data_IF_653115790562
#
_entry.id   IF_653115790562
#
_cell.length_a   1.000
_cell.length_b   1.000
_cell.length_c   1.000
_cell.angle_alpha   90.00
_cell.angle_beta   90.00
_cell.angle_gamma   90.00
#
_symmetry.space_group_name_H-M   'P 1'
#
loop_
_entity.id
_entity.type
_entity.pdbx_description
1 polymer ?
#
# COMPACT_ATOMS: atom_id res chain seq x y z
N UNK A 1 -3.46 14.32 -20.94
CA UNK A 1 -3.91 14.93 -19.76
C UNK A 1 -3.34 14.48 -18.30
N UNK A 2 -2.94 14.87 -17.46
CA UNK A 2 -2.32 14.08 -16.85
C UNK A 2 -3.23 13.15 -15.71
N UNK A 3 -2.68 12.11 -15.45
CA UNK A 3 -3.84 10.87 -15.09
C UNK A 3 -4.59 11.53 -13.46
N UNK A 4 -5.58 11.53 -12.85
CA UNK A 4 -5.36 11.33 -11.39
C UNK A 4 -4.18 10.80 -10.65
N UNK A 5 -3.80 12.07 -9.29
CA UNK A 5 -3.32 11.00 -8.33
C UNK A 5 -3.82 10.20 -7.64
N UNK A 6 -2.89 8.75 -7.07
CA UNK A 6 -3.40 7.40 -6.62
C UNK A 6 -4.13 8.06 -5.28
N UNK A 7 -5.15 7.36 -4.59
CA UNK A 7 -5.92 7.12 -3.62
C UNK A 7 -4.29 7.83 -2.68
N UNK A 8 -3.70 6.71 -2.75
CA UNK A 8 -2.32 7.41 -1.64
C UNK A 8 -1.59 8.59 -1.69
N UNK A 9 -1.12 9.18 -3.68
CA UNK A 9 -0.90 10.15 -3.75
C UNK A 9 -1.62 10.83 -2.61
N UNK A 10 -3.07 10.98 -2.66
CA UNK A 10 -3.59 12.08 -1.78
C UNK A 10 -3.80 11.95 -1.01
N UNK A 11 -3.92 10.87 0.12
CA UNK A 11 -3.41 10.87 1.38
C UNK A 11 -2.20 11.44 1.97
N UNK A 12 -0.76 11.32 1.05
CA UNK A 12 0.17 11.72 1.45
C UNK A 12 0.12 13.22 1.14
N UNK A 13 0.17 13.61 0.06
CA UNK A 13 -0.75 15.29 -0.07
C UNK A 13 -1.14 15.76 1.14
N UNK A 14 -2.56 15.41 1.19
CA UNK A 14 -3.50 15.98 2.19
C UNK A 14 -3.27 16.18 3.48
N UNK A 15 -2.40 14.60 3.67
CA UNK A 15 -2.06 14.62 5.53
C UNK A 15 -0.80 15.00 5.44
N UNK A 16 -0.20 15.85 4.69
CA UNK A 16 1.35 16.06 4.30
C UNK A 16 1.84 16.94 6.08
N UNK A 17 0.61 18.15 6.42
CA UNK A 17 1.00 19.10 7.39
C UNK A 17 1.02 17.76 8.87
N UNK A 18 0.32 16.82 8.94
CA UNK A 18 -0.03 15.98 10.00
C UNK A 18 1.25 15.14 9.75
N UNK A 19 1.78 14.70 9.09
CA UNK A 19 3.16 14.07 8.59
C UNK A 19 4.50 14.34 8.84
N UNK A 20 4.41 15.71 8.90
CA UNK A 20 5.45 17.05 8.83
C UNK A 20 5.71 16.76 10.24
N UNK A 21 4.37 17.41 11.04
CA UNK A 21 4.19 17.86 13.01
C UNK A 21 4.64 15.96 13.02
N UNK A 22 4.21 14.94 12.38
CA UNK A 22 4.58 13.73 13.34
C UNK A 22 6.24 13.80 13.13
N UNK A 23 6.69 13.91 12.18
CA UNK A 23 8.05 13.84 11.69
C UNK A 23 8.88 14.29 13.07
N UNK A 24 8.56 15.92 13.03
CA UNK A 24 9.63 16.80 14.22
C UNK A 24 8.69 16.26 15.69
N UNK A 25 8.17 15.60 15.88
CA UNK A 25 7.65 15.33 16.89
C UNK A 25 8.59 13.73 17.16
N UNK A 26 8.44 13.37 16.10
CA UNK A 26 9.34 11.41 16.41
C UNK A 26 10.89 11.96 16.47
N UNK A 27 11.42 13.19 15.84
CA UNK A 27 12.65 12.93 15.75
C UNK A 27 13.34 14.11 17.31
N UNK A 28 12.71 14.66 17.93
CA UNK A 28 12.59 15.19 19.27
C UNK A 28 12.38 13.78 20.20
N UNK A 29 11.70 13.44 20.65
CA UNK A 29 10.73 12.56 21.73
C UNK A 29 10.86 11.40 21.67
N UNK A 30 11.03 10.74 20.62
CA UNK A 30 11.02 9.64 19.74
C UNK A 30 9.37 8.99 20.01
N UNK A 31 8.93 8.23 19.13
CA UNK A 31 7.85 7.10 18.93
C UNK A 31 7.20 7.41 20.04
N UNK A 32 7.82 6.45 21.32
CA UNK A 32 6.55 6.42 22.63
C UNK A 32 6.74 7.47 23.72
N UNK A 33 7.30 9.11 23.10
CA UNK A 33 7.06 10.15 24.10
C UNK A 33 6.32 10.69 23.49
N UNK A 34 6.25 11.07 21.91
CA UNK A 34 5.49 11.56 20.73
C UNK A 34 4.05 11.55 21.35
N UNK A 35 3.40 11.11 21.52
CA UNK A 35 1.86 11.38 22.39
C UNK A 35 1.95 12.21 23.47
N UNK A 36 2.36 12.06 24.46
CA UNK A 36 2.38 12.88 25.61
C UNK A 36 3.10 14.50 24.98
N UNK A 37 4.30 14.19 24.68
CA UNK A 37 4.49 15.44 24.36
C UNK A 37 3.58 16.47 23.39
N UNK A 38 2.83 15.94 22.48
CA UNK A 38 1.68 16.60 21.70
C UNK A 38 0.64 16.98 22.57
N UNK A 39 0.14 15.61 23.46
CA UNK A 39 -0.62 16.47 24.62
C UNK A 39 -0.19 17.40 25.48
N UNK A 40 0.91 17.49 25.92
CA UNK A 40 1.39 18.47 26.90
C UNK A 40 1.22 19.77 25.80
N UNK A 41 1.87 19.79 24.89
CA UNK A 41 1.69 21.29 23.92
C UNK A 41 0.18 21.27 23.31
N UNK A 42 -0.87 21.02 23.25
CA UNK A 42 -2.27 21.11 23.56
C UNK A 42 -2.60 21.98 24.77
N UNK A 43 -2.40 20.74 26.16
CA UNK A 43 -2.75 21.27 26.91
C UNK A 43 -2.35 22.64 27.24
N UNK A 44 -1.14 23.33 27.27
CA UNK A 44 -0.49 24.71 27.00
C UNK A 44 -0.69 25.68 26.05
N UNK A 45 -1.85 25.60 25.09
CA UNK A 45 -2.29 25.97 24.06
C UNK A 45 -1.54 25.72 23.18
N UNK A 46 -0.67 25.59 22.32
CA UNK A 46 0.65 25.73 21.61
C UNK A 46 0.52 25.18 20.50
N UNK A 47 -0.66 24.28 20.39
CA UNK A 47 -0.80 23.02 19.65
C UNK A 47 -2.45 23.01 19.24
N UNK A 48 -3.42 23.14 18.12
CA UNK A 48 -4.75 22.87 18.08
C UNK A 48 -4.97 21.10 18.50
N UNK A 49 -5.71 20.85 18.88
CA UNK A 49 -5.93 19.44 19.46
C UNK A 49 -6.09 18.44 18.24
N UNK A 50 -6.80 19.01 17.05
CA UNK A 50 -7.22 18.44 15.85
C UNK A 50 -5.90 18.10 15.10
N UNK A 51 -4.74 19.11 15.36
CA UNK A 51 -3.15 18.76 14.46
C UNK A 51 -2.58 17.51 15.37
N UNK A 52 -2.65 17.49 16.46
CA UNK A 52 -2.34 16.76 17.63
C UNK A 52 -2.77 15.17 17.05
N UNK A 53 -4.11 15.48 16.96
CA UNK A 53 -4.55 14.17 16.60
C UNK A 53 -4.11 13.90 15.00
N UNK A 54 -4.10 14.41 14.19
CA UNK A 54 -3.53 14.29 12.70
C UNK A 54 -2.36 13.42 13.04
N UNK A 55 -1.46 14.38 13.77
CA UNK A 55 0.25 13.87 13.42
C UNK A 55 0.52 12.59 14.50
N UNK A 56 -0.82 12.11 15.32
CA UNK A 56 -0.66 10.40 16.23
C UNK A 56 -0.65 10.05 15.43
N UNK A 57 -2.03 9.54 14.28
CA UNK A 57 -2.34 8.81 13.76
C UNK A 57 -1.60 8.58 12.47
N UNK A 58 -1.03 9.51 11.94
CA UNK A 58 0.44 9.31 11.03
C UNK A 58 1.58 8.98 11.57
N UNK A 59 1.70 8.79 12.88
CA UNK A 59 3.36 8.84 13.45
C UNK A 59 4.05 7.71 13.25
N UNK A 60 2.95 6.38 12.98
CA UNK A 60 3.80 5.51 12.11
C UNK A 60 4.39 5.51 10.56
N UNK A 61 4.13 6.57 10.23
CA UNK A 61 4.49 6.73 8.45
C UNK A 61 6.14 7.23 8.85
N UNK A 62 6.49 8.40 9.53
CA UNK A 62 7.71 8.86 9.44
C UNK A 62 8.39 8.08 10.26
N UNK A 63 8.29 7.21 10.99
CA UNK A 63 9.15 5.67 11.43
C UNK A 63 9.06 4.77 10.62
N UNK A 64 8.62 4.40 9.71
CA UNK A 64 8.61 3.38 8.78
C UNK A 64 9.33 3.91 7.53
N UNK A 65 9.58 5.19 7.52
CA UNK A 65 10.28 6.33 6.25
C UNK A 65 12.07 5.81 7.00
N UNK A 66 12.02 6.44 8.12
CA UNK A 66 13.58 5.76 9.08
C UNK A 66 13.99 4.85 8.86
N UNK A 67 13.02 3.59 8.77
CA UNK A 67 13.33 2.47 9.20
C UNK A 67 13.96 1.65 7.72
N UNK A 68 12.75 2.16 6.89
CA UNK A 68 13.19 1.53 5.36
C UNK A 68 14.38 2.11 4.93
N UNK A 69 14.71 3.25 5.52
CA UNK A 69 16.31 3.71 4.95
C UNK A 69 17.31 3.37 5.57
N UNK A 70 16.98 2.58 6.48
CA UNK A 70 17.93 1.88 7.20
C UNK A 70 18.20 0.21 6.75
N UNK A 71 17.18 0.00 6.19
CA UNK A 71 17.39 -1.79 6.06
C UNK A 71 17.05 -1.30 4.15
N UNK A 72 17.54 -0.20 3.85
CA UNK A 72 17.85 -0.49 1.82
C UNK A 72 16.73 -0.31 1.42
N UNK A 73 15.31 -0.02 1.89
CA UNK A 73 14.21 -0.64 1.31
C UNK A 73 14.30 -1.41 0.11
N UNK A 74 14.13 -2.70 1.26
CA UNK A 74 14.00 -4.22 1.13
C UNK A 74 12.85 -4.57 1.48
N UNK A 75 12.54 -6.01 1.02
CA UNK A 75 11.57 -6.88 1.80
C UNK A 75 10.96 -5.75 2.79
N UNK A 76 9.47 -6.03 2.91
CA UNK A 76 8.92 -5.21 4.38
C UNK A 76 9.40 -6.00 5.39
N UNK A 77 9.88 -7.09 5.74
CA UNK A 77 9.86 -8.33 6.52
C UNK A 77 10.77 -7.40 7.13
N UNK A 78 12.25 -7.43 6.42
CA UNK A 78 13.69 -6.46 6.86
C UNK A 78 13.14 -5.40 8.36
N UNK A 79 12.02 -4.94 7.48
CA UNK A 79 11.53 -3.53 8.57
C UNK A 79 10.88 -3.95 9.76
N UNK A 80 10.46 -5.12 9.83
CA UNK A 80 9.76 -6.33 10.86
C UNK A 80 10.89 -6.39 12.15
N UNK A 81 12.08 -6.80 11.34
CA UNK A 81 13.46 -7.37 12.36
C UNK A 81 14.00 -6.05 12.82
N UNK A 82 13.77 -4.76 12.41
CA UNK A 82 14.24 -3.98 13.19
C UNK A 82 13.68 -3.16 14.52
N UNK A 83 15.28 -2.86 15.08
CA UNK A 83 14.25 -3.36 16.98
C UNK A 83 13.42 -1.90 17.36
N UNK A 84 13.56 -1.06 16.71
CA UNK A 84 13.45 0.45 16.75
C UNK A 84 11.64 0.23 16.51
N UNK A 85 11.62 -0.11 14.95
CA UNK A 85 10.08 -0.48 14.83
C UNK A 85 9.18 -1.40 15.67
N UNK A 86 9.78 -2.65 15.58
CA UNK A 86 9.19 -3.67 16.61
C UNK A 86 9.05 -3.03 17.84
N UNK A 87 9.63 -2.61 18.65
CA UNK A 87 9.21 -1.70 20.05
C UNK A 87 8.17 -0.28 20.02
N UNK A 88 8.39 0.52 18.90
CA UNK A 88 7.11 1.07 18.45
C UNK A 88 6.08 0.65 18.18
N UNK A 89 5.60 -0.67 17.57
CA UNK A 89 4.42 -1.68 17.15
C UNK A 89 4.25 -2.24 18.47
N UNK A 90 4.67 -2.84 19.39
CA UNK A 90 4.25 -3.41 21.02
C UNK A 90 3.83 -2.02 21.46
N UNK A 91 4.39 -1.11 21.61
CA UNK A 91 4.08 0.26 22.32
C UNK A 91 3.03 0.59 22.06
N UNK A 92 2.38 0.93 20.40
CA UNK A 92 1.47 1.07 20.09
C UNK A 92 0.10 0.64 20.13
N UNK A 93 0.50 -0.87 19.94
CA UNK A 93 -0.68 -1.81 20.23
C UNK A 93 -1.02 -1.67 21.88
N UNK A 94 -0.23 -1.61 22.62
CA UNK A 94 -0.53 -1.59 24.15
C UNK A 94 -0.75 -0.07 24.20
N UNK A 95 -1.17 0.75 23.85
CA UNK A 95 -1.49 1.91 23.79
C UNK A 95 -2.72 2.29 23.60
N UNK A 96 -3.17 1.51 22.63
CA UNK A 96 -4.34 1.53 22.09
C UNK A 96 -4.78 0.53 22.23
N UNK A 97 -4.80 -0.60 22.88
CA UNK A 97 -5.07 -1.58 24.02
C UNK A 97 -6.04 -0.97 25.25
N UNK A 98 -4.64 -0.08 25.72
CA UNK A 98 -5.18 0.54 27.19
C UNK A 98 -6.31 1.53 26.31
N UNK A 99 -5.79 2.42 26.01
CA UNK A 99 -7.21 3.66 25.82
C UNK A 99 -8.29 2.94 25.16
N UNK A 100 -8.47 2.11 25.09
CA UNK A 100 -9.87 1.89 23.93
C UNK A 100 -10.13 0.31 24.78
N UNK A 101 -9.68 0.20 26.06
CA UNK A 101 -10.42 -0.61 27.18
C UNK A 101 -10.02 -2.83 26.40
N UNK A 102 -9.33 -2.59 25.37
CA UNK A 102 -9.44 -4.15 24.90
C UNK A 102 -8.24 -4.77 25.92
N UNK A 103 -9.08 -5.75 26.20
CA UNK A 103 -8.50 -6.78 27.32
C UNK A 103 -8.71 -8.00 26.59
N UNK A 104 -9.71 -8.71 25.61
CA UNK A 104 -10.45 -9.93 25.14
C UNK A 104 -8.83 -10.70 24.29
N UNK A 105 -8.62 -11.73 24.51
CA UNK A 105 -7.16 -11.93 23.34
C UNK A 105 -7.91 -11.82 21.51
N UNK A 106 -8.70 -12.11 21.36
CA UNK A 106 -9.82 -12.31 20.29
C UNK A 106 -9.26 -10.96 19.43
N UNK A 107 -9.51 -9.79 20.31
CA UNK A 107 -9.94 -8.43 19.78
C UNK A 107 -8.39 -7.90 20.32
N UNK A 108 -7.60 -8.26 20.95
CA UNK A 108 -5.88 -7.64 20.60
C UNK A 108 -5.57 -8.42 19.68
N UNK A 109 -5.16 -9.51 18.94
CA UNK A 109 -5.27 -10.30 17.50
C UNK A 109 -5.74 -9.28 16.64
N UNK A 110 -7.08 -9.15 16.94
CA UNK A 110 -7.82 -8.21 15.31
C UNK A 110 -6.84 -6.98 15.45
N UNK A 111 -6.42 -6.12 16.30
CA UNK A 111 -5.55 -5.48 16.90
C UNK A 111 -4.70 -5.33 16.40
N UNK A 112 -3.62 -6.39 16.08
CA UNK A 112 -2.45 -6.33 16.16
C UNK A 112 -2.23 -6.68 14.50
N UNK A 113 -3.32 -7.28 13.91
CA UNK A 113 -4.16 -7.57 12.28
C UNK A 113 -4.38 -6.08 11.87
N UNK A 114 -4.59 -5.39 12.19
CA UNK A 114 -5.29 -4.17 11.89
C UNK A 114 -3.74 -2.74 11.72
N UNK A 115 -2.80 -3.42 12.74
CA UNK A 115 -1.88 -2.52 12.40
C UNK A 115 -0.92 -2.79 11.74
N UNK A 116 -0.66 -4.14 11.56
CA UNK A 116 0.44 -4.61 10.16
C UNK A 116 -0.30 -4.22 9.34
N UNK A 117 -1.57 -4.27 9.33
CA UNK A 117 -1.71 -3.31 7.50
C UNK A 117 -1.70 -2.16 7.27
N UNK A 118 -2.20 -1.63 8.67
CA UNK A 118 -1.25 -0.16 8.48
C UNK A 118 -0.08 0.02 8.29
N UNK A 119 0.80 -0.97 9.39
CA UNK A 119 2.23 -0.84 8.65
C UNK A 119 2.95 -1.19 7.04
N UNK A 120 2.17 -2.10 7.02
CA UNK A 120 2.22 -2.73 5.28
C UNK A 120 1.92 -1.60 4.46
N UNK A 121 0.82 -1.01 4.45
CA UNK A 121 0.38 0.10 3.77
C UNK A 121 0.78 1.21 3.82
N UNK A 122 1.44 1.70 4.65
CA UNK A 122 2.85 2.99 4.82
C UNK A 122 4.22 2.07 3.90
N UNK A 123 4.63 1.11 4.59
CA UNK A 123 5.95 0.44 3.50
C UNK A 123 5.43 0.55 2.27
N UNK A 124 4.00 0.37 1.69
CA UNK A 124 3.60 0.11 -0.03
C UNK A 124 4.34 1.51 -0.17
N UNK A 125 4.20 3.34 0.52
CA UNK A 125 4.00 4.22 0.23
C UNK A 125 5.54 4.67 0.05
N UNK A 126 6.15 4.14 1.29
CA UNK A 126 7.28 4.27 0.93
C UNK A 126 8.44 3.63 0.00
N UNK A 127 8.26 2.36 -0.38
CA UNK A 127 9.15 1.89 -1.43
C UNK A 127 8.29 2.24 -2.76
N UNK A 128 6.65 2.26 -2.91
CA UNK A 128 6.64 2.90 -4.11
C UNK A 128 6.85 3.85 -4.38
N UNK A 129 7.56 5.22 -3.86
CA UNK A 129 8.29 6.39 -3.76
C UNK A 129 9.71 5.91 -4.57
N UNK A 130 10.21 4.88 -3.84
CA UNK A 130 11.89 5.05 -3.79
C UNK A 130 11.82 3.94 -4.77
N UNK A 131 10.85 2.93 -5.41
CA UNK A 131 11.08 2.23 -6.70
C UNK A 131 10.70 2.73 -8.21
N UNK A 132 10.66 4.37 -7.68
CA UNK A 132 9.52 4.87 -9.12
C UNK A 132 8.66 4.43 -9.34
N UNK A 133 7.91 4.23 -8.25
CA UNK A 133 6.09 4.26 -8.25
C UNK A 133 5.73 3.31 -9.79
N UNK A 134 5.92 1.76 -9.23
CA UNK A 134 5.25 0.75 -9.88
C UNK A 134 3.80 0.67 -10.00
N UNK A 135 3.61 1.67 -10.66
CA UNK A 135 2.17 1.81 -11.12
C UNK A 135 1.65 0.82 -12.45
N UNK A 136 0.72 0.08 -12.76
CA UNK A 136 0.81 -0.43 -13.82
C UNK A 136 -1.19 -0.43 -14.31
N UNK A 137 -1.09 0.40 -15.54
CA UNK A 137 -2.90 0.53 -15.98
C UNK A 137 -3.31 -0.26 -17.04
N UNK A 138 -4.52 -1.47 -16.42
CA UNK A 138 -4.59 -2.23 -17.43
C UNK A 138 -5.66 -1.92 -18.35
N UNK A 139 -5.76 -1.79 -19.64
CA UNK A 139 -6.95 -1.20 -20.54
C UNK A 139 -7.65 -2.31 -20.30
N UNK A 140 -9.19 -1.77 -20.31
CA UNK A 140 -10.50 -2.50 -20.57
C UNK A 140 -10.64 -3.66 -21.10
N UNK A 141 -9.95 -3.70 -22.19
CA UNK A 141 -10.44 -5.68 -22.81
C UNK A 141 -9.12 -6.15 -22.03
N UNK A 142 -7.80 -5.54 -22.34
CA UNK A 142 -7.13 -6.91 -21.62
C UNK A 142 -7.64 -7.06 -19.94
N UNK A 143 -7.75 -6.40 -19.49
CA UNK A 143 -8.45 -6.55 -17.86
C UNK A 143 -9.52 -7.81 -17.89
N UNK A 144 -10.29 -7.42 -19.31
CA UNK A 144 -11.88 -8.66 -19.13
C UNK A 144 -11.40 -9.64 -19.87
N UNK A 145 -10.07 -9.55 -20.75
CA UNK A 145 -10.08 -10.92 -20.79
C UNK A 145 -8.82 -12.09 -19.74
N UNK A 146 -8.21 -10.79 -19.04
CA UNK A 146 -6.98 -12.08 -18.24
C UNK A 146 -8.72 -12.01 -17.02
N UNK A 147 -9.61 -11.46 -16.77
CA UNK A 147 -10.42 -12.22 -15.56
C UNK A 147 -11.60 -13.64 -16.24
N UNK A 148 -11.51 -13.89 -17.36
CA UNK A 148 -11.98 -14.53 -18.27
C UNK A 148 -10.68 -15.96 -18.23
N UNK A 149 -9.41 -15.37 -18.72
CA UNK A 149 -8.63 -16.56 -18.99
C UNK A 149 -7.76 -16.76 -17.48
N UNK A 150 -7.33 -16.31 -16.54
CA UNK A 150 -7.24 -16.79 -14.98
C UNK A 150 -7.85 -17.61 -14.55
N UNK A 151 -7.40 -18.59 -15.16
CA UNK A 151 -7.86 -20.55 -14.77
C UNK A 151 -8.20 -20.76 -13.44
N UNK A 152 -9.08 -20.72 -12.43
CA UNK A 152 -8.77 -21.13 -11.13
C UNK A 152 -8.08 -22.24 -11.11
N UNK A 153 -7.40 -23.14 -11.60
CA UNK A 153 -5.90 -23.94 -11.62
C UNK A 153 -4.89 -23.38 -11.74
N UNK A 154 -5.04 -22.19 -11.55
CA UNK A 154 -3.57 -21.42 -11.87
C UNK A 154 -2.30 -21.74 -10.40
N UNK A 155 -1.45 -22.56 -11.29
CA UNK A 155 -0.64 -22.85 -9.88
C UNK A 155 -0.59 -21.38 -9.20
N UNK A 156 -0.31 -21.55 -7.36
CA UNK A 156 0.19 -20.54 -6.42
C UNK A 156 1.62 -19.94 -6.91
N UNK A 157 2.12 -21.37 -6.82
CA UNK A 157 4.09 -20.91 -7.52
C UNK A 157 4.25 -20.17 -8.29
N UNK A 158 3.33 -19.56 -9.70
CA UNK A 158 3.47 -19.39 -10.68
C UNK A 158 2.91 -18.04 -10.90
N UNK A 159 2.44 -17.63 -9.57
CA UNK A 159 1.47 -16.43 -9.13
C UNK A 159 2.39 -15.24 -8.30
N UNK A 160 3.65 -14.90 -9.04
CA UNK A 160 4.36 -13.68 -8.57
C UNK A 160 4.23 -12.60 -9.03
N UNK A 161 4.17 -11.18 -7.99
CA UNK A 161 4.48 -10.01 -8.78
C UNK A 161 5.54 -9.72 -9.31
N UNK A 162 5.55 -9.08 -10.10
CA UNK A 162 6.80 -8.35 -10.89
C UNK A 162 7.94 -8.07 -9.93
N UNK A 163 7.50 -7.33 -8.81
CA UNK A 163 8.21 -6.01 -7.88
C UNK A 163 7.20 -6.86 -6.38
N UNK A 164 7.83 -6.88 -5.52
CA UNK A 164 7.50 -6.61 -3.93
C UNK A 164 6.02 -5.84 -3.99
N UNK A 165 5.81 -5.02 -4.69
CA UNK A 165 5.10 -3.90 -4.24
C UNK A 165 4.41 -2.80 -5.58
N UNK A 166 3.03 -3.35 -5.67
CA UNK A 166 2.93 -2.46 -7.28
C UNK A 166 1.35 -1.74 -6.43
N UNK A 167 0.80 -0.99 -7.78
CA UNK A 167 -0.59 -0.68 -7.70
C UNK A 167 -1.15 -0.97 -9.34
N UNK A 168 -1.96 -1.81 -9.18
CA UNK A 168 -2.92 -1.81 -10.66
C UNK A 168 -4.33 -0.97 -10.30
N UNK A 169 -3.93 -0.30 -11.21
CA UNK A 169 -5.07 0.78 -11.74
C UNK A 169 -6.11 0.10 -12.76
N UNK A 170 -7.38 0.30 -12.23
CA UNK A 170 -8.64 -0.42 -12.34
C UNK A 170 -9.05 -0.35 -13.37
N UNK A 171 -9.42 -0.01 -14.41
CA UNK A 171 -10.50 0.59 -15.34
C UNK A 171 -12.25 0.44 -14.79
N UNK A 172 -12.75 1.45 -14.76
CA UNK A 172 -14.28 1.54 -14.03
C UNK A 172 -14.95 0.48 -14.74
N UNK A 173 -14.64 0.39 -16.10
CA UNK A 173 -15.97 -0.05 -17.29
C UNK A 173 -15.57 -1.88 -17.41
N UNK A 174 -14.66 -2.02 -16.45
CA UNK A 174 -14.97 -3.82 -15.78
C UNK A 174 -15.90 -3.59 -14.89
N UNK A 175 -16.84 -2.45 -14.24
CA UNK A 175 -17.34 -2.77 -13.42
C UNK A 175 -17.37 -3.78 -11.90
N UNK A 176 -16.03 -3.74 -11.26
CA UNK A 176 -15.85 -4.41 -10.28
C UNK A 176 -15.76 -3.22 -9.02
N UNK A 177 -16.48 -3.74 -8.19
CA UNK A 177 -17.73 -2.61 -7.36
C UNK A 177 -16.95 -3.50 -5.69
N UNK A 178 -16.68 -2.73 -4.80
CA UNK A 178 -16.63 -3.39 -3.49
C UNK A 178 -17.70 -2.37 -2.39
N UNK A 179 -17.79 -2.74 -1.30
CA UNK A 179 -18.45 -2.69 0.00
C UNK A 179 -17.73 -1.87 0.74
N UNK A 180 -17.91 -0.35 0.99
CA UNK A 180 -17.14 0.21 1.83
C UNK A 180 -18.03 0.17 3.48
N UNK A 181 -16.92 0.53 4.17
CA UNK A 181 -17.53 0.27 5.59
C UNK A 181 -18.78 0.62 6.12
N UNK A 182 -19.63 1.70 5.57
CA UNK A 182 -21.20 2.01 5.34
C UNK A 182 -22.02 0.80 5.09
N UNK A 183 -21.68 -0.10 4.36
CA UNK A 183 -22.45 -1.16 3.79
C UNK A 183 -22.91 -0.32 1.92
N UNK A 184 -22.17 0.83 1.80
CA UNK A 184 -22.68 1.38 0.32
C UNK A 184 -21.47 0.69 -1.06
N UNK A 185 -21.74 0.72 -1.91
CA UNK A 185 -21.17 0.05 -3.18
C UNK A 185 -20.36 1.55 -3.98
N UNK A 186 -19.62 0.95 -4.00
CA UNK A 186 -18.41 1.66 -4.73
C UNK A 186 -17.27 1.09 -5.63
N UNK A 187 -17.38 1.79 -7.33
CA UNK A 187 -16.14 1.12 -7.37
C UNK A 187 -14.72 0.79 -7.06
N UNK A 188 -14.24 -0.33 -7.38
CA UNK A 188 -12.78 -0.10 -7.19
C UNK A 188 -11.96 0.23 -8.51
N UNK A 189 -11.15 1.14 -7.57
CA UNK A 189 -10.49 1.67 -8.83
C UNK A 189 -8.51 1.10 -9.12
N UNK A 190 -8.58 1.04 -7.63
CA UNK A 190 -7.06 0.84 -7.78
C UNK A 190 -6.96 -0.47 -6.47
N UNK A 191 -5.48 -1.46 -7.09
CA UNK A 191 -5.22 -2.50 -6.41
C UNK A 191 -4.04 -1.93 -6.18
N UNK A 192 -3.77 -2.25 -4.37
CA UNK A 192 -2.28 -2.05 -3.81
C UNK A 192 -2.27 -3.36 -3.72
N UNK A 193 -1.14 -3.98 -3.87
CA UNK A 193 -0.64 -5.18 -3.47
C UNK A 193 0.61 -4.77 -3.06
N UNK A 194 1.14 -5.92 -2.35
CA UNK A 194 2.58 -6.34 -1.32
C UNK A 194 2.69 -8.04 -1.65
N UNK A 195 3.56 -8.12 -2.02
CA UNK A 195 4.20 -9.75 -1.58
C UNK A 195 4.85 -9.69 -0.08
N UNK A 196 4.41 -10.66 0.38
CA UNK A 196 5.28 -10.93 1.74
C UNK A 196 6.06 -12.73 2.01
N UNK A 197 7.04 -12.94 2.19
CA UNK A 197 7.34 -14.16 2.61
C UNK A 197 6.35 -14.60 4.02
N UNK A 198 5.80 -15.64 3.53
CA UNK A 198 5.16 -16.65 4.59
C UNK A 198 6.36 -18.01 5.17
N UNK A 199 6.44 -18.95 6.44
CA UNK A 199 7.12 -19.09 6.86
C UNK A 199 6.66 -20.82 6.03
N UNK A 200 5.79 -20.65 5.09
CA UNK A 200 5.17 -22.07 4.39
C UNK A 200 5.12 -21.73 3.03
N UNK A 201 5.28 -20.52 2.59
CA UNK A 201 4.24 -19.58 1.17
C UNK A 201 4.80 -18.45 1.20
N UNK A 202 3.62 -18.12 0.21
CA UNK A 202 4.06 -16.85 0.07
C UNK A 202 2.35 -16.01 0.45
N UNK A 203 2.71 -14.29 1.08
CA UNK A 203 1.12 -13.69 0.96
C UNK A 203 1.07 -12.68 0.19
N UNK A 204 -0.18 -12.25 -0.47
CA UNK A 204 -0.71 -11.56 -0.77
C UNK A 204 -1.65 -10.46 0.08
N UNK A 205 -1.16 -9.14 0.05
CA UNK A 205 -1.35 -7.96 1.64
C UNK A 205 -1.94 -7.31 0.06
N UNK A 206 -3.66 -7.06 0.18
CA UNK A 206 -4.56 -6.07 -1.14
C UNK A 206 -5.38 -5.15 -0.28
N UNK A 207 -4.99 -3.61 -0.53
CA UNK A 207 -6.14 -3.32 -0.40
C UNK A 207 -6.82 -2.77 -1.45
N UNK A 208 -8.01 -3.06 -2.24
CA UNK A 208 -8.92 -2.64 -2.69
C UNK A 208 -9.60 -1.44 -2.78
N UNK A 209 -8.85 -0.38 -3.16
CA UNK A 209 -9.37 1.49 -2.48
C UNK A 209 -10.61 1.31 -3.50
N UNK A 210 -11.72 1.89 -3.23
CA UNK A 210 -12.75 2.39 -3.62
C UNK A 210 -12.94 3.85 -3.29
N UNK A 211 -13.61 4.68 -4.22
CA UNK A 211 -13.81 5.84 -3.78
C UNK A 211 -15.11 6.25 -4.08
N UNK A 212 -15.99 6.74 -2.69
CA UNK A 212 -16.88 6.82 -2.21
C UNK A 212 -17.68 8.32 -3.18
N UNK A 213 -19.02 8.25 -3.73
CA UNK A 213 -19.58 10.04 -4.60
C UNK A 213 -19.28 10.74 -3.15
N UNK A 214 -19.25 10.68 -1.93
CA UNK A 214 -18.52 11.62 -0.88
C UNK A 214 -17.66 12.21 -1.42
N UNK A 215 -16.74 11.41 -1.75
CA UNK A 215 -15.14 12.01 -1.99
C UNK A 215 -14.10 11.32 -0.84
N UNK A 216 -14.74 10.50 0.07
CA UNK A 216 -13.53 9.48 0.76
C UNK A 216 -13.72 8.03 0.14
N UNK A 217 -12.23 7.87 0.62
CA UNK A 217 -11.65 6.49 0.07
C UNK A 217 -12.12 5.54 1.43
N UNK A 218 -12.97 4.37 0.88
CA UNK A 218 -12.84 3.17 1.44
C UNK A 218 -11.71 1.82 0.70
N UNK A 219 -11.57 1.07 2.03
CA UNK A 219 -10.75 -0.30 1.29
C UNK A 219 -11.21 -1.06 1.46
N UNK A 220 -11.27 -2.02 1.10
CA UNK A 220 -11.59 -3.51 1.35
C UNK A 220 -10.04 -4.23 1.11
N UNK A 221 -9.82 -4.97 2.36
CA UNK A 221 -8.54 -5.52 2.55
C UNK A 221 -8.37 -7.00 2.46
N UNK A 222 -7.70 -7.62 1.98
CA UNK A 222 -7.52 -9.30 1.84
C UNK A 222 -6.61 -9.51 1.22
N UNK A 223 -5.97 -10.81 3.19
CA UNK A 223 -4.56 -11.29 3.02
C UNK A 223 -4.86 -12.83 2.06
N UNK A 224 -4.22 -13.03 1.01
CA UNK A 224 -4.52 -13.70 0.11
C UNK A 224 -3.35 -14.76 0.67
N UNK A 225 -3.08 -16.07 1.13
CA UNK A 225 -2.38 -17.14 1.15
C UNK A 225 -1.97 -17.76 0.06
N UNK A 226 -0.63 -18.11 -0.22
CA UNK A 226 -0.24 -18.45 -1.65
C UNK A 226 0.67 -19.70 -1.35
N UNK A 227 -0.58 -20.58 -0.68
CA UNK A 227 0.49 -22.30 -0.35
C UNK A 227 0.92 -22.65 -1.83
N UNK A 228 2.40 -23.28 -1.51
CA UNK A 228 3.26 -24.36 -2.20
C UNK A 228 2.03 -25.37 -2.54
N UNK A 229 2.05 -25.59 -3.79
CA UNK A 229 1.18 -26.63 -4.74
C UNK A 229 -0.21 -26.27 -4.75
N UNK A 230 -0.81 -25.46 -3.97
CA UNK A 230 -1.91 -24.96 -3.99
C UNK A 230 -2.21 -24.06 -5.35
N UNK A 231 -4.24 -24.30 -5.82
CA UNK A 231 -4.59 -23.54 -6.70
C UNK A 231 -4.71 -22.01 -6.66
N UNK A 232 -4.94 -20.83 -7.26
CA UNK A 232 -5.63 -19.54 -7.06
C UNK A 232 -7.00 -20.00 -6.65
N UNK A 233 -7.59 -20.67 -7.04
CA UNK A 233 -9.05 -21.41 -6.15
C UNK A 233 -9.10 -21.74 -4.32
N UNK A 234 -8.07 -22.86 -4.47
CA UNK A 234 -7.69 -22.97 -3.30
C UNK A 234 -7.45 -22.04 -1.94
N UNK A 235 -6.37 -20.96 -3.13
CA UNK A 235 -5.96 -19.96 -2.05
C UNK A 235 -7.44 -18.86 -1.88
N UNK A 236 -8.21 -18.79 -3.11
CA UNK A 236 -9.51 -17.90 -2.78
C UNK A 236 -10.30 -18.32 -1.72
N UNK A 237 -10.62 -19.74 -1.65
CA UNK A 237 -11.44 -20.54 -0.75
C UNK A 237 -10.84 -20.49 0.45
N UNK A 238 -9.72 -20.36 0.88
CA UNK A 238 -8.76 -20.26 2.41
C UNK A 238 -9.30 -18.99 2.75
N UNK A 239 -8.84 -18.25 2.21
CA UNK A 239 -8.73 -16.77 2.34
C UNK A 239 -10.51 -16.43 2.48
N UNK A 240 -11.44 -16.55 2.07
CA UNK A 240 -12.62 -17.02 2.91
C UNK A 240 -13.43 -16.99 3.77
N UNK A 241 -12.97 -18.58 4.12
CA UNK A 241 -12.72 -19.30 5.22
C UNK A 241 -12.72 -18.19 6.18
N UNK A 242 -11.16 -17.92 6.12
CA UNK A 242 -10.44 -17.15 7.22
C UNK A 242 -10.94 -15.59 7.46
N UNK A 243 -11.42 -15.26 6.25
CA UNK A 243 -11.87 -13.71 6.28
C UNK A 243 -13.29 -13.47 7.27
N UNK A 244 -14.10 -14.56 7.55
CA UNK A 244 -14.92 -14.15 8.23
C UNK A 244 -16.47 -13.76 7.41
N UNK A 245 -17.50 -13.81 7.87
CA UNK A 245 -19.18 -13.23 7.09
C UNK A 245 -18.50 -11.90 6.58
N UNK A 246 -18.14 -11.31 7.42
CA UNK A 246 -17.85 -9.61 7.08
C UNK A 246 -17.21 -9.26 5.97
N UNK A 247 -16.75 -9.97 5.20
CA UNK A 247 -15.47 -9.87 4.09
C UNK A 247 -16.17 -9.30 3.15
N UNK A 248 -15.87 -8.24 2.72
CA UNK A 248 -16.35 -8.04 0.98
C UNK A 248 -16.11 -9.01 -0.36
N UNK A 249 -16.78 -9.80 -0.60
CA UNK A 249 -16.64 -10.84 -2.00
C UNK A 249 -15.93 -10.21 -3.08
N UNK A 250 -15.72 -9.02 -3.57
CA UNK A 250 -15.51 -8.37 -4.51
C UNK A 250 -13.71 -8.22 -4.23
N UNK A 251 -13.27 -8.50 -3.02
CA UNK A 251 -11.74 -8.85 -2.89
C UNK A 251 -11.51 -10.38 -4.19
N UNK A 252 -12.32 -11.01 -4.54
CA UNK A 252 -11.95 -12.21 -5.38
C UNK A 252 -12.05 -12.07 -6.40
N UNK A 253 -12.68 -10.94 -6.94
CA UNK A 253 -12.22 -10.40 -8.37
C UNK A 253 -10.89 -9.71 -8.60
N UNK A 254 -10.95 -9.24 -7.76
CA UNK A 254 -9.60 -8.04 -7.67
C UNK A 254 -8.60 -8.94 -7.58
N UNK A 255 -8.74 -10.25 -6.67
CA UNK A 255 -7.36 -10.82 -6.61
C UNK A 255 -6.89 -11.91 -7.90
N UNK A 256 -8.28 -12.36 -9.10
CA UNK A 256 -8.19 -12.52 -9.80
C UNK A 256 -7.85 -12.04 -11.04
N UNK A 257 -7.94 -11.02 -10.97
CA UNK A 257 -7.62 -9.45 -12.46
C UNK A 257 -6.21 -9.62 -11.59
N UNK A 258 -5.21 -9.27 -10.22
CA UNK A 258 -4.05 -9.09 -10.27
C UNK A 258 -3.24 -10.34 -10.31
N UNK A 259 -3.83 -11.47 -10.08
CA UNK A 259 -3.01 -12.97 -10.87
C UNK A 259 -3.13 -13.10 -12.22
N UNK A 260 -3.85 -12.98 -12.90
CA UNK A 260 -4.21 -12.66 -14.21
C UNK A 260 -2.78 -11.65 -14.91
N UNK A 261 -2.75 -10.28 -13.96
CA UNK A 261 -2.02 -9.26 -14.35
C UNK A 261 -0.54 -9.52 -14.16
N UNK A 262 -0.15 -10.67 -13.27
CA UNK A 262 0.96 -10.80 -12.54
C UNK A 262 1.50 -11.49 -13.49
N UNK A 263 0.83 -13.11 -13.85
CA UNK A 263 0.71 -14.04 -15.33
C UNK A 263 1.42 -13.10 -16.40
N UNK A 264 0.13 -12.53 -16.83
CA UNK A 264 0.44 -11.57 -18.00
C UNK A 264 1.99 -10.96 -18.72
N UNK A 265 2.47 -10.14 -17.06
CA UNK A 265 3.67 -9.77 -17.64
C UNK A 265 4.62 -10.12 -17.26
N UNK A 266 4.65 -11.40 -16.44
CA UNK A 266 5.75 -12.97 -16.34
C UNK A 266 5.81 -13.45 -17.64
N UNK A 267 4.72 -13.31 -18.22
CA UNK A 267 5.34 -14.47 -20.08
C UNK A 267 5.59 -13.69 -20.65
N UNK A 268 5.93 -12.14 -20.53
CA UNK A 268 6.59 -10.87 -20.86
C UNK A 268 5.48 -10.42 -22.21
N UNK A 269 4.17 -10.21 -21.34
CA UNK A 269 2.78 -9.55 -21.85
C UNK A 269 3.14 -8.05 -22.71
N UNK A 270 2.53 -7.22 -23.42
CA UNK A 270 3.09 -6.11 -23.66
C UNK A 270 2.65 -4.90 -22.95
N UNK A 271 3.53 -4.37 -22.81
CA UNK A 271 3.81 -3.36 -21.97
C UNK A 271 4.48 -1.72 -22.88
N UNK A 272 2.93 -0.40 -22.65
CA UNK A 272 3.92 0.33 -22.94
C UNK A 272 4.14 1.59 -21.44
N UNK A 273 5.20 2.09 -21.63
CA UNK A 273 5.62 3.03 -20.59
C UNK A 273 5.25 4.37 -20.97
N UNK A 274 4.42 5.08 -20.72
CA UNK A 274 4.01 6.94 -20.98
C UNK A 274 4.61 7.68 -19.86
N UNK A 275 5.50 8.85 -19.72
CA UNK A 275 5.73 9.85 -19.31
C UNK A 275 5.50 10.84 -19.40
N UNK A 276 4.96 11.65 -18.52
CA UNK A 276 3.48 12.79 -18.28
C UNK A 276 4.19 13.81 -18.53
N UNK A 277 6.07 14.31 -17.88
CA UNK A 277 6.41 14.93 -17.95
C UNK A 277 7.88 14.70 -18.36
N UNK A 278 8.51 15.18 -19.67
CA UNK A 278 10.17 15.03 -19.49
C UNK A 278 10.99 15.14 -18.24
N UNK A 279 10.43 16.29 -17.24
CA UNK A 279 11.55 16.70 -16.40
C UNK A 279 10.98 15.60 -15.54
N UNK A 280 9.94 14.65 -14.95
CA UNK A 280 9.36 13.66 -14.33
C UNK A 280 10.41 12.53 -14.74
N UNK A 281 10.81 12.16 -15.85
CA UNK A 281 11.66 11.21 -16.65
C UNK A 281 12.93 11.88 -16.21
N UNK A 282 13.37 12.95 -16.40
CA UNK A 282 14.89 12.70 -15.88
C UNK A 282 15.16 12.93 -14.62
N UNK A 283 14.29 13.43 -13.85
CA UNK A 283 14.15 13.29 -12.59
C UNK A 283 14.27 11.87 -11.66
N UNK A 284 13.40 10.80 -12.54
CA UNK A 284 13.49 9.49 -12.14
C UNK A 284 14.76 9.03 -12.13
N UNK A 285 15.31 9.46 -13.60
CA UNK A 285 16.28 8.51 -14.30
C UNK A 285 18.05 8.89 -13.71
N UNK A 286 17.42 10.71 -13.12
CA UNK A 286 18.54 10.80 -12.40
C UNK A 286 18.95 10.50 -11.04
N UNK A 287 17.16 9.86 -10.20
CA UNK A 287 17.07 8.97 -9.00
C UNK A 287 17.64 7.69 -8.93
N UNK A 288 17.76 7.15 -10.24
CA UNK A 288 17.99 5.78 -10.28
C UNK A 288 19.16 5.71 -10.12
N UNK A 289 19.98 6.48 -10.94
CA UNK A 289 21.64 6.99 -11.24
C UNK A 289 22.64 7.73 -10.04
N UNK A 290 21.35 8.05 -8.86
CA UNK A 290 22.54 8.52 -7.99
C UNK A 290 22.44 7.52 -6.76
N UNK A 291 23.56 6.85 -6.34
CA UNK A 291 23.92 5.87 -4.93
C UNK A 291 23.24 6.35 -4.30
N UNK A 292 22.78 5.17 -3.85
CA UNK A 292 21.81 4.87 -2.19
C UNK A 292 22.97 5.76 -1.28
N UNK A 293 23.82 6.12 -1.17
CA UNK A 293 24.67 6.41 -0.20
C UNK A 293 24.67 7.53 -0.34
N UNK A 294 24.63 8.44 -1.02
CA UNK A 294 24.41 10.10 -1.14
C UNK A 294 22.76 10.67 -0.85
N UNK A 295 22.53 10.69 0.31
CA UNK A 295 21.12 10.44 0.95
C UNK A 295 20.73 12.13 0.58
N UNK A 296 21.34 13.20 1.15
CA UNK A 296 20.91 14.49 0.46
C UNK A 296 20.25 14.67 -0.57
N UNK A 297 21.32 14.22 -1.57
CA UNK A 297 20.84 14.61 -3.00
C UNK A 297 19.64 13.96 -3.61
N UNK A 298 19.57 12.62 -3.42
CA UNK A 298 17.93 11.90 -3.11
C UNK A 298 17.24 12.17 -2.77
N UNK A 299 17.46 12.78 -1.31
CA UNK A 299 15.97 13.47 -0.98
C UNK A 299 15.49 14.99 -1.80
N UNK A 300 16.66 15.69 -2.22
CA UNK A 300 16.17 16.67 -2.97
C UNK A 300 15.56 16.02 -3.95
N UNK A 301 16.05 14.77 -5.03
CA UNK A 301 15.72 14.51 -6.05
C UNK A 301 13.68 13.82 -5.70
N UNK A 302 13.73 13.42 -4.67
CA UNK A 302 12.64 12.84 -3.96
C UNK A 302 11.55 13.91 -3.95
N UNK A 303 11.81 14.78 -3.36
CA UNK A 303 10.57 16.14 -3.55
C UNK A 303 10.10 16.46 -4.51
N UNK A 304 11.50 16.93 -5.51
CA UNK A 304 11.49 17.19 -6.54
C UNK A 304 10.14 16.31 -7.55
N UNK A 305 10.68 15.09 -7.26
CA UNK A 305 9.87 14.41 -8.32
C UNK A 305 8.44 14.28 -7.67
N UNK A 306 7.94 14.25 -6.42
CA UNK A 306 6.88 14.42 -5.73
C UNK A 306 6.07 15.98 -6.05
N UNK A 307 6.84 16.38 -6.84
CA UNK A 307 5.99 17.69 -7.06
C UNK A 307 5.53 17.50 -8.51
N UNK A 308 6.17 16.68 -9.23
CA UNK A 308 6.00 16.46 -10.91
C UNK A 308 5.08 14.52 -10.77
N UNK A 309 4.69 13.99 -9.87
CA UNK A 309 4.26 13.22 -9.62
C UNK A 309 2.62 13.27 -10.48
N UNK A 310 2.16 12.28 -11.59
CA UNK A 310 2.76 10.90 -10.91
C UNK A 310 3.85 9.80 -11.86
N UNK A 311 4.63 11.50 -12.59
CA UNK A 311 5.67 11.20 -13.53
C UNK A 311 5.79 9.71 -14.96
N UNK A 312 4.97 8.95 -14.29
CA UNK A 312 4.89 7.88 -15.53
C UNK A 312 3.58 6.88 -15.06
N UNK A 313 3.59 6.19 -16.12
CA UNK A 313 2.31 5.12 -15.87
C UNK A 313 3.44 3.68 -16.93
N UNK A 314 2.83 2.75 -16.46
CA UNK A 314 3.37 1.75 -17.20
C UNK A 314 1.94 0.89 -17.49
N UNK A 315 1.59 0.79 -18.78
CA UNK A 315 0.45 0.48 -19.38
C UNK A 315 0.23 -0.95 -19.95
N UNK A 316 -0.25 -2.03 -19.36
CA UNK A 316 -0.75 -3.24 -19.42
C UNK A 316 -1.77 -3.45 -21.00
N UNK A 317 -1.88 -3.58 -22.59
CA UNK A 317 -2.60 -3.96 -22.93
C UNK A 317 -2.54 -5.15 -23.92
N UNK A 318 -2.73 -5.30 -24.99
CA UNK A 318 -2.74 -6.23 -25.47
C UNK A 318 -2.11 -6.26 -26.83
N UNK A 319 -1.22 -7.16 -27.27
CA UNK A 319 -0.53 -6.93 -28.33
C UNK A 319 -1.23 -6.17 -29.10
N UNK A 320 -0.67 -5.12 -30.08
CA UNK A 320 -1.00 -4.44 -31.72
C UNK A 320 -1.25 -6.06 -32.19
N UNK A 321 -2.82 -5.93 -33.16
CA UNK A 321 -2.76 -6.93 -34.60
C UNK A 321 -1.96 -6.31 -35.17
N UNK A 322 -1.15 -7.58 -35.69
CA UNK A 322 -0.27 -7.50 -36.61
C UNK A 322 -0.95 -7.69 -38.10
#
# INVERSE_FOLDING_TARGET
>A
MRPPPTEFDRQYTEQRPSIDLARRYLEKEGFTRLQRALAKDVGQGKLPAEEAAGAVRYALLPLIERVAERVGHTRYVELLKDPELKESLLFALDDISLRRGINAPEAREQLRQTTLQTTLRYWHLVVHEQRGRQRYEITTDLARRLLNETFPEQPCDALKLPVDSLVLVVPEELGLVGRGPGGGVAPITEIYAVEGPAPEGRYWYLWLNMREPSGTSAFSLANVYLAPGATLAEAIAFTRNEGGPGQDPSWELGCRLLAGAARYLAEGGHTREEWYDETARELHEKLAATPKTNKKEREKLRERFHAVSPGRRIILEEAPKS
#
